data_IF_991135425953
#
_entry.id   IF_991135425953
#
_cell.length_a   1.000
_cell.length_b   1.000
_cell.length_c   1.000
_cell.angle_alpha   90.00
_cell.angle_beta   90.00
_cell.angle_gamma   90.00
#
_symmetry.space_group_name_H-M   'P 1'
#
loop_
_entity.id
_entity.type
_entity.pdbx_description
1 polymer ?
#
# COMPACT_ATOMS: atom_id res chain seq x y z
N UNK A 1 7.94 -3.70 -3.80
CA UNK A 1 7.07 -2.45 -4.46
C UNK A 1 8.04 -1.71 -5.81
N UNK A 2 6.82 -1.42 -6.70
CA UNK A 2 7.39 -1.11 -7.80
C UNK A 2 6.48 0.46 -8.16
N UNK A 3 7.34 1.31 -8.71
CA UNK A 3 6.59 2.66 -8.80
C UNK A 3 7.46 3.17 -10.12
N UNK A 4 6.24 4.02 -10.92
CA UNK A 4 7.20 4.67 -12.01
C UNK A 4 7.21 6.06 -11.83
N UNK A 5 8.60 6.57 -13.03
CA UNK A 5 8.52 8.54 -12.58
C UNK A 5 8.73 8.83 -13.93
N UNK A 6 8.44 10.12 -14.31
CA UNK A 6 7.72 10.69 -15.26
C UNK A 6 7.68 12.13 -15.03
N UNK A 7 7.74 12.83 -16.10
CA UNK A 7 7.46 14.73 -16.38
C UNK A 7 6.17 15.23 -15.96
N UNK A 8 5.94 16.06 -15.06
CA UNK A 8 4.48 16.34 -15.01
C UNK A 8 4.28 17.59 -16.21
N UNK A 9 3.52 17.83 -16.18
CA UNK A 9 2.73 18.67 -17.30
C UNK A 9 3.96 20.62 -17.40
N UNK A 10 4.89 20.37 -16.31
CA UNK A 10 5.89 21.60 -16.03
C UNK A 10 6.65 21.38 -16.20
N UNK A 11 6.79 20.13 -16.78
CA UNK A 11 8.49 19.20 -17.13
C UNK A 11 9.54 18.67 -15.94
N UNK A 12 8.74 18.66 -14.34
CA UNK A 12 9.50 18.18 -13.45
C UNK A 12 9.01 16.74 -13.16
N UNK A 13 10.17 16.37 -12.37
CA UNK A 13 10.16 14.86 -12.34
C UNK A 13 9.11 14.43 -11.11
N UNK A 14 8.31 13.45 -11.09
CA UNK A 14 7.39 13.36 -10.15
C UNK A 14 6.96 11.65 -9.81
N UNK A 15 6.61 11.08 -9.14
CA UNK A 15 6.02 10.14 -9.07
C UNK A 15 4.45 9.94 -10.08
N UNK A 16 4.25 8.75 -10.80
CA UNK A 16 3.15 8.70 -11.98
C UNK A 16 2.31 7.93 -11.08
N UNK A 17 2.97 6.39 -10.54
CA UNK A 17 2.03 5.83 -9.72
C UNK A 17 3.05 5.06 -8.68
N UNK A 18 2.37 4.40 -7.63
CA UNK A 18 3.29 3.16 -7.17
C UNK A 18 2.37 1.60 -6.44
N UNK A 19 3.06 0.91 -6.43
CA UNK A 19 2.13 -0.48 -6.08
C UNK A 19 2.94 -1.11 -4.72
N UNK A 20 2.36 -1.17 -3.67
CA UNK A 20 3.10 -1.42 -2.30
C UNK A 20 2.63 -2.86 -1.76
N UNK A 21 3.62 -3.53 -1.73
CA UNK A 21 3.11 -4.76 -1.43
C UNK A 21 3.52 -5.35 -0.02
N UNK A 22 2.47 -5.18 1.24
CA UNK A 22 2.69 -5.51 2.61
C UNK A 22 2.96 -7.62 2.61
N UNK A 23 3.60 -7.43 3.78
CA UNK A 23 3.23 -9.09 4.19
C UNK A 23 3.31 -9.16 5.64
N UNK A 24 2.43 -9.52 6.08
CA UNK A 24 2.26 -10.05 7.11
C UNK A 24 2.75 -11.23 7.63
N UNK A 25 3.51 -10.96 8.77
CA UNK A 25 4.37 -12.19 9.32
C UNK A 25 3.98 -13.06 9.56
N UNK A 26 2.51 -13.80 9.70
CA UNK A 26 1.54 -14.85 10.56
C UNK A 26 0.96 -15.33 9.14
N UNK A 27 0.33 -16.46 9.05
CA UNK A 27 -0.41 -16.88 8.77
C UNK A 27 -1.76 -16.41 8.69
N UNK A 28 -3.26 -15.43 7.74
CA UNK A 28 -4.34 -14.74 8.12
C UNK A 28 -5.33 -15.53 9.12
N UNK A 29 -5.16 -16.82 9.39
CA UNK A 29 -6.17 -17.40 10.37
C UNK A 29 -5.34 -18.02 11.63
N UNK A 30 -4.27 -16.92 11.96
CA UNK A 30 -3.57 -17.40 13.15
C UNK A 30 -4.16 -15.86 13.86
N UNK A 31 -4.25 -14.24 13.03
CA UNK A 31 -4.46 -13.56 13.74
C UNK A 31 -5.45 -13.19 13.66
N UNK A 32 -6.17 -13.11 15.27
CA UNK A 32 -7.36 -12.76 15.97
C UNK A 32 -7.68 -11.46 15.58
N UNK A 33 -8.91 -11.28 15.22
CA UNK A 33 -9.64 -9.93 14.63
C UNK A 33 -8.97 -9.09 13.63
N UNK A 34 -7.95 -9.88 12.59
CA UNK A 34 -7.95 -9.30 11.44
C UNK A 34 -8.34 -8.06 10.82
N UNK A 35 -9.47 -8.33 10.46
CA UNK A 35 -10.57 -7.76 9.48
C UNK A 35 -10.10 -6.30 9.82
N UNK A 36 -10.33 -5.69 11.22
CA UNK A 36 -10.68 -4.31 11.61
C UNK A 36 -9.10 -3.78 11.65
N UNK A 37 -7.80 -4.38 11.75
CA UNK A 37 -6.76 -4.00 11.48
C UNK A 37 -6.64 -3.55 9.67
N UNK A 38 -6.88 -4.77 9.14
CA UNK A 38 -6.61 -4.84 7.63
C UNK A 38 -8.08 -3.53 7.04
N UNK A 39 -8.33 -3.03 7.66
CA UNK A 39 -10.01 -2.44 7.11
C UNK A 39 -9.27 -0.87 7.33
N UNK A 40 -8.47 -0.44 8.07
CA UNK A 40 -8.24 0.80 8.67
C UNK A 40 -6.38 1.14 8.33
N UNK A 41 -5.70 0.09 8.66
CA UNK A 41 -4.16 0.41 8.48
C UNK A 41 -3.95 1.77 7.62
N UNK A 42 -4.45 1.66 6.44
CA UNK A 42 -3.95 2.75 5.80
C UNK A 42 -4.43 4.33 6.23
N UNK A 43 -5.49 4.34 7.01
CA UNK A 43 -5.65 5.45 7.68
C UNK A 43 -4.65 5.94 8.59
N UNK A 44 -3.44 5.28 9.33
CA UNK A 44 -2.54 5.03 9.89
C UNK A 44 -0.95 5.65 9.46
N UNK A 45 -1.21 5.00 7.90
CA UNK A 45 -0.12 5.18 7.47
C UNK A 45 0.40 6.76 6.93
N UNK A 46 0.91 7.18 7.63
CA UNK A 46 1.49 8.96 7.77
C UNK A 46 1.88 9.43 6.48
N UNK A 47 3.04 8.52 5.73
CA UNK A 47 3.30 8.53 4.46
C UNK A 47 2.41 8.36 3.30
N UNK A 48 1.83 7.30 3.71
CA UNK A 48 0.85 7.11 2.27
C UNK A 48 -0.19 8.43 2.54
N UNK A 49 -0.90 8.76 3.31
CA UNK A 49 -1.91 9.45 3.78
C UNK A 49 -1.89 11.42 3.28
N UNK A 50 -0.33 11.32 3.20
CA UNK A 50 0.69 12.48 3.03
C UNK A 50 0.57 13.11 1.53
N UNK A 51 0.20 11.89 0.51
CA UNK A 51 0.58 11.97 -0.93
C UNK A 51 -0.13 10.95 -1.56
N UNK A 52 -1.30 11.04 -0.97
CA UNK A 52 -2.70 9.62 -1.83
C UNK A 52 -3.24 10.53 -3.12
N UNK A 53 -2.93 11.63 -2.68
CA UNK A 53 -4.40 12.57 -3.49
C UNK A 53 -3.13 13.61 -4.55
N UNK A 54 -1.66 13.09 -4.51
CA UNK A 54 -0.65 13.60 -5.56
C UNK A 54 -0.47 12.75 -6.33
N UNK A 55 -0.48 11.30 -6.13
CA UNK A 55 -0.89 9.91 -7.21
C UNK A 55 -0.78 9.07 -7.03
N UNK A 56 -1.72 8.02 -7.88
CA UNK A 56 -1.83 6.88 -7.79
C UNK A 56 -1.31 5.95 -6.94
N UNK A 57 -1.97 5.06 -5.89
CA UNK A 57 -1.32 4.25 -4.36
C UNK A 57 -1.83 3.31 -4.60
N UNK A 58 -1.32 1.87 -5.24
CA UNK A 58 -2.12 0.37 -4.78
C UNK A 58 -1.25 0.17 -3.82
N UNK A 59 -1.93 -0.64 -2.51
CA UNK A 59 -1.68 -1.32 -1.71
C UNK A 59 -2.01 -3.16 -1.80
N UNK A 60 -1.17 -3.99 -1.71
CA UNK A 60 -1.73 -4.88 -1.60
C UNK A 60 -1.28 -6.01 -0.39
N UNK A 61 -1.92 -6.71 0.18
CA UNK A 61 -1.91 -7.21 2.05
C UNK A 61 -1.63 -8.58 1.59
N UNK A 62 -0.51 -9.30 1.77
CA UNK A 62 -0.30 -10.95 1.74
C UNK A 62 -0.27 -11.22 3.25
N UNK A 63 -0.80 -12.51 2.94
CA UNK A 63 0.21 -13.11 4.84
C UNK A 63 1.40 -13.79 4.59
N UNK A 64 2.11 -14.79 5.43
CA UNK A 64 2.98 -15.55 5.37
C UNK A 64 3.36 -16.36 4.27
N UNK A 65 1.75 -17.29 4.42
CA UNK A 65 1.55 -18.23 3.26
C UNK A 65 1.16 -17.58 1.95
N UNK A 66 1.38 -16.41 1.84
CA UNK A 66 1.12 -15.81 0.12
C UNK A 66 -0.43 -15.58 -0.16
N UNK A 67 -1.73 -15.79 0.73
CA UNK A 67 -2.69 -15.46 0.45
C UNK A 67 -3.01 -13.92 0.86
N UNK A 68 -3.53 -13.85 -0.39
CA UNK A 68 -4.10 -12.25 -0.55
C UNK A 68 -5.14 -11.73 0.18
N UNK A 69 -5.00 -10.51 1.04
CA UNK A 69 -5.95 -10.38 1.74
C UNK A 69 -6.44 -8.87 1.32
N UNK A 70 -6.02 -8.18 0.61
CA UNK A 70 -6.09 -6.83 0.05
C UNK A 70 -5.64 -6.74 -1.80
#
# INVERSE_FOLDING_TARGET
MDLAVGRNGQNRMRVQWMRVRLTLGAPARSLDKLDRPLAQFEDFCTVTQSVRDSFPIEVEVYDSEGARLK
#
